data_IF_548912528950
#
_entry.id   IF_548912528950
#
_cell.length_a   1.000
_cell.length_b   1.000
_cell.length_c   1.000
_cell.angle_alpha   90.00
_cell.angle_beta   90.00
_cell.angle_gamma   90.00
#
_symmetry.space_group_name_H-M   'P 1'
#
loop_
_entity.id
_entity.type
_entity.pdbx_description
1 polymer ?
#
# COMPACT_ATOMS: atom_id res chain seq x y z
N UNK A 1 4.40 -4.89 -25.19
CA UNK A 1 5.25 -4.04 -26.00
C UNK A 1 4.64 -3.48 -27.53
N UNK A 2 4.58 -4.55 -28.32
CA UNK A 2 3.75 -3.52 -29.26
C UNK A 2 2.14 -3.36 -29.03
N UNK A 3 1.59 -4.41 -28.06
CA UNK A 3 0.35 -3.51 -27.34
C UNK A 3 0.40 -2.36 -26.81
N UNK A 4 1.27 -2.10 -26.08
CA UNK A 4 1.37 -0.63 -25.13
C UNK A 4 1.48 -0.24 -26.17
N UNK A 5 2.56 -0.36 -27.34
CA UNK A 5 2.70 0.71 -28.46
C UNK A 5 1.35 1.40 -28.82
N UNK A 6 1.03 0.18 -29.20
CA UNK A 6 -0.86 0.36 -29.98
C UNK A 6 -1.95 1.06 -29.04
N UNK A 7 -1.57 1.03 -28.10
CA UNK A 7 -2.45 1.73 -26.78
C UNK A 7 -1.85 3.05 -26.63
N UNK A 8 -1.46 3.01 -26.44
CA UNK A 8 -0.27 4.30 -26.29
C UNK A 8 -0.54 5.40 -27.48
N UNK A 9 -1.01 5.14 -28.35
CA UNK A 9 -0.64 5.47 -30.05
C UNK A 9 0.54 6.18 -30.16
N UNK A 10 1.56 5.16 -30.06
CA UNK A 10 3.23 5.50 -30.14
C UNK A 10 3.60 4.18 -30.87
N UNK A 11 4.73 4.52 -31.57
CA UNK A 11 5.57 3.13 -32.11
C UNK A 11 6.34 2.70 -31.05
N UNK A 12 6.75 1.51 -31.88
CA UNK A 12 7.04 0.54 -30.56
C UNK A 12 8.73 0.65 -30.28
N UNK A 13 9.47 1.44 -31.46
CA UNK A 13 10.92 2.36 -31.22
C UNK A 13 10.33 3.80 -30.05
N UNK A 14 9.37 4.21 -30.62
CA UNK A 14 9.27 4.96 -29.12
C UNK A 14 9.20 4.75 -27.67
N UNK A 15 8.27 3.69 -27.12
CA UNK A 15 8.59 2.48 -26.22
C UNK A 15 9.80 2.45 -25.51
N UNK A 16 10.66 1.44 -26.74
CA UNK A 16 11.84 1.43 -26.29
C UNK A 16 13.66 2.65 -26.28
N UNK A 17 12.69 3.56 -26.37
CA UNK A 17 13.75 4.50 -26.05
C UNK A 17 13.78 5.16 -24.51
N UNK A 18 12.42 4.72 -24.32
CA UNK A 18 11.86 5.94 -22.58
C UNK A 18 11.73 4.01 -21.77
N UNK A 19 11.50 3.00 -22.41
CA UNK A 19 11.53 1.69 -21.41
C UNK A 19 12.84 0.82 -22.28
N UNK A 20 13.80 0.45 -22.30
CA UNK A 20 14.88 -0.32 -22.51
C UNK A 20 14.08 -2.20 -22.64
N UNK A 21 13.40 -1.97 -21.49
CA UNK A 21 13.20 -3.52 -20.95
C UNK A 21 11.39 -4.00 -20.94
N UNK A 22 10.52 -4.76 -20.24
CA UNK A 22 9.82 -4.90 -20.12
C UNK A 22 9.95 -4.70 -18.35
N UNK A 23 10.81 -5.08 -18.05
CA UNK A 23 11.55 -4.91 -16.56
C UNK A 23 11.49 -3.17 -15.97
N UNK A 24 11.42 -2.66 -16.86
CA UNK A 24 11.70 -1.02 -16.97
C UNK A 24 10.60 -0.50 -17.22
N UNK A 25 9.70 -0.91 -18.23
CA UNK A 25 8.02 -0.25 -17.22
C UNK A 25 7.63 -1.01 -16.22
N UNK A 26 7.53 -2.31 -15.50
CA UNK A 26 6.82 -2.60 -14.75
C UNK A 26 7.54 -1.95 -13.24
N UNK A 27 9.21 -1.54 -13.20
CA UNK A 27 9.75 -0.98 -12.49
C UNK A 27 9.07 0.58 -12.22
N UNK A 28 8.93 1.60 -13.76
CA UNK A 28 7.76 2.73 -13.53
C UNK A 28 6.77 2.87 -12.70
N UNK A 29 5.52 1.75 -13.61
CA UNK A 29 4.54 1.11 -12.47
C UNK A 29 4.47 1.37 -11.23
N UNK A 30 5.25 0.47 -10.75
CA UNK A 30 5.68 0.74 -9.25
C UNK A 30 6.60 1.52 -8.74
N UNK A 31 7.07 2.44 -9.22
CA UNK A 31 7.56 3.76 -8.81
C UNK A 31 6.25 4.82 -8.64
N UNK A 32 5.79 4.83 -9.65
CA UNK A 32 4.55 5.76 -9.60
C UNK A 32 3.41 5.71 -9.13
N UNK A 33 3.03 4.42 -8.82
CA UNK A 33 1.77 3.58 -7.88
C UNK A 33 2.68 3.84 -6.41
N UNK A 34 3.98 4.10 -5.89
CA UNK A 34 4.14 3.92 -4.63
C UNK A 34 4.11 5.80 -4.49
N UNK A 35 5.16 6.31 -5.12
CA UNK A 35 5.08 8.08 -5.11
C UNK A 35 3.69 8.28 -4.74
N UNK A 36 2.94 8.33 -5.69
CA UNK A 36 1.63 8.39 -5.11
C UNK A 36 0.72 8.22 -3.52
N UNK A 37 1.04 6.89 -3.37
CA UNK A 37 0.76 6.21 -2.03
C UNK A 37 1.39 6.75 -0.69
N UNK A 38 2.72 7.01 -1.15
CA UNK A 38 3.93 7.87 0.23
C UNK A 38 3.07 9.46 0.56
N UNK A 39 2.86 9.80 -0.70
CA UNK A 39 2.21 11.27 -0.91
C UNK A 39 0.54 11.47 0.02
N UNK A 40 -0.20 10.45 -0.27
CA UNK A 40 -1.39 10.15 0.83
C UNK A 40 -1.16 9.58 1.82
N UNK A 41 0.06 8.75 2.19
CA UNK A 41 0.19 8.07 3.29
C UNK A 41 0.81 9.38 4.38
N UNK A 42 1.59 10.34 3.75
CA UNK A 42 2.20 11.64 4.26
C UNK A 42 1.87 12.34 4.66
N UNK A 43 0.68 12.65 3.95
CA UNK A 43 -0.43 13.89 3.95
C UNK A 43 -1.50 13.11 4.85
N UNK A 44 -2.11 11.92 5.17
CA UNK A 44 -2.50 11.24 6.83
C UNK A 44 -1.84 11.57 8.06
N UNK A 45 -0.33 10.99 7.95
CA UNK A 45 0.08 11.46 9.48
C UNK A 45 0.15 12.96 9.54
N UNK A 46 0.35 13.56 8.67
CA UNK A 46 0.18 14.93 8.49
C UNK A 46 -1.06 15.32 9.41
N UNK A 47 -2.03 15.45 8.69
CA UNK A 47 -3.65 15.29 9.45
C UNK A 47 -3.49 15.30 11.22
N UNK A 48 -2.38 13.71 11.29
CA UNK A 48 -2.43 13.37 12.60
C UNK A 48 -2.00 14.49 13.35
N UNK A 49 -0.92 14.85 13.29
CA UNK A 49 0.40 15.88 13.85
C UNK A 49 -0.18 16.84 14.03
N UNK A 50 -0.74 17.49 13.29
CA UNK A 50 -1.37 18.66 13.35
C UNK A 50 -3.22 18.64 14.10
N UNK A 51 -3.41 17.30 14.56
CA UNK A 51 -4.84 17.27 15.23
C UNK A 51 -5.91 17.33 14.32
N UNK A 52 -5.98 17.67 13.20
CA UNK A 52 -7.14 17.62 11.98
C UNK A 52 -7.63 16.66 11.85
N UNK A 53 -7.07 15.14 12.58
CA UNK A 53 -7.94 13.74 12.24
C UNK A 53 -6.95 12.91 13.37
N UNK A 54 -7.89 11.79 13.93
CA UNK A 54 -7.61 10.71 14.57
C UNK A 54 -7.03 9.60 13.87
N UNK A 55 -5.95 9.19 14.60
CA UNK A 55 -5.58 7.86 14.15
C UNK A 55 -6.20 6.78 13.58
N UNK A 56 -7.64 6.49 14.04
CA UNK A 56 -8.47 5.23 13.87
C UNK A 56 -9.59 6.46 12.47
N UNK A 57 -9.45 7.52 12.58
CA UNK A 57 -10.71 8.14 11.39
C UNK A 57 -9.17 7.72 9.98
N UNK A 58 -8.19 8.05 10.24
CA UNK A 58 -7.20 7.73 8.83
C UNK A 58 -6.76 6.16 8.55
N UNK A 59 -6.63 5.37 9.71
CA UNK A 59 -6.85 4.29 9.47
C UNK A 59 -8.14 3.55 8.29
N UNK A 60 -9.54 4.07 9.30
CA UNK A 60 -10.90 4.09 8.52
C UNK A 60 -10.58 4.46 7.04
N UNK A 61 -9.97 5.49 6.34
CA UNK A 61 -10.27 5.91 5.57
C UNK A 61 -9.18 5.63 4.79
N UNK A 62 -7.77 4.80 4.78
CA UNK A 62 -6.85 4.10 4.47
C UNK A 62 -7.54 2.78 3.78
N UNK A 63 -7.99 1.98 4.53
CA UNK A 63 -8.77 0.63 4.38
C UNK A 63 -10.25 1.19 3.27
N UNK A 64 -10.80 2.19 3.57
CA UNK A 64 -12.12 2.39 2.54
C UNK A 64 -11.24 2.92 0.50
N UNK A 65 -10.11 3.36 1.23
CA UNK A 65 -9.31 3.87 0.02
C UNK A 65 -8.71 2.67 -0.96
N UNK A 66 -8.12 1.68 -0.13
CA UNK A 66 -7.42 0.15 -0.87
C UNK A 66 -8.57 -0.21 -1.37
N UNK A 67 -9.80 -0.72 -0.66
CA UNK A 67 -10.80 -1.26 -1.02
C UNK A 67 -11.50 -1.15 -2.30
N UNK A 68 -11.78 0.23 -3.01
CA UNK A 68 -12.12 0.79 -3.97
C UNK A 68 -10.68 0.50 -5.09
N UNK A 69 -9.69 0.04 -5.01
CA UNK A 69 -8.63 0.08 -5.49
C UNK A 69 -8.68 -0.89 -6.96
N UNK A 70 -8.91 -0.13 -7.82
CA UNK A 70 -9.48 -0.45 -9.36
C UNK A 70 -8.11 -1.77 -10.02
N UNK A 71 -6.42 -1.45 -10.05
CA UNK A 71 -6.19 -2.27 -10.39
C UNK A 71 -5.33 -3.25 -9.78
N UNK A 72 -6.15 -3.94 -8.83
CA UNK A 72 -5.99 -4.77 -7.91
C UNK A 72 -5.74 -6.31 -8.52
N UNK A 73 -5.74 -6.01 -9.80
CA UNK A 73 -5.04 -7.85 -10.73
C UNK A 73 -3.55 -7.11 -11.27
N UNK A 74 -3.14 -5.88 -11.56
CA UNK A 74 -1.64 -5.61 -11.89
C UNK A 74 -0.67 -5.57 -10.72
N UNK A 75 -1.34 -5.65 -9.54
CA UNK A 75 -0.29 -5.69 -8.47
C UNK A 75 -0.06 -7.45 -7.99
N UNK A 76 -1.23 -8.47 -8.68
CA UNK A 76 -0.77 -9.76 -8.15
C UNK A 76 0.29 -10.23 -9.59
N UNK A 77 0.13 -9.73 -10.89
CA UNK A 77 0.80 -9.53 -11.79
C UNK A 77 2.39 -9.39 -11.76
N UNK A 78 2.63 -8.52 -10.74
CA UNK A 78 3.70 -7.52 -10.43
C UNK A 78 4.44 -8.69 -9.32
N UNK A 79 3.15 -9.29 -8.04
CA UNK A 79 3.58 -10.02 -7.52
C UNK A 79 4.08 -11.42 -7.91
N UNK A 80 3.58 -11.99 -8.52
CA UNK A 80 3.90 -13.16 -9.88
C UNK A 80 5.33 -13.07 -10.34
N UNK A 81 5.45 -12.05 -11.02
CA UNK A 81 6.87 -11.72 -11.42
C UNK A 81 7.96 -11.65 -11.00
N UNK A 82 7.83 -10.28 -9.13
CA UNK A 82 8.41 -10.52 -7.98
C UNK A 82 9.39 -12.12 -7.97
N UNK A 83 8.28 -13.33 -7.88
CA UNK A 83 8.98 -14.43 -7.56
C UNK A 83 9.38 -15.11 -8.55
N UNK A 84 10.05 -14.19 -9.73
CA UNK A 84 10.74 -15.06 -11.13
C UNK A 84 11.85 -14.20 -11.45
N UNK A 85 11.66 -12.64 -10.91
CA UNK A 85 12.99 -12.08 -11.38
C UNK A 85 13.63 -11.33 -10.14
N UNK A 86 14.44 -11.21 -9.58
CA UNK A 86 14.99 -10.60 -8.57
C UNK A 86 15.21 -9.03 -8.59
N UNK A 87 15.53 -8.47 -9.99
CA UNK A 87 15.33 -7.28 -10.00
C UNK A 87 13.45 -6.93 -9.67
N UNK A 88 12.65 -7.03 -10.10
CA UNK A 88 11.43 -6.92 -9.69
C UNK A 88 10.82 -7.09 -8.14
N UNK A 89 11.62 -7.71 -7.50
CA UNK A 89 12.04 -8.45 -6.39
C UNK A 89 12.29 -7.15 -5.27
N UNK A 90 13.37 -6.95 -6.02
CA UNK A 90 13.87 -5.80 -5.16
C UNK A 90 13.66 -4.16 -4.73
N UNK A 91 12.62 -3.84 -6.55
CA UNK A 91 12.08 -2.90 -6.61
C UNK A 91 10.59 -3.21 -5.16
N UNK A 92 10.13 -3.97 -5.25
CA UNK A 92 8.65 -4.35 -4.46
C UNK A 92 9.60 -4.50 -2.90
N UNK A 93 10.90 -4.79 -2.73
CA UNK A 93 11.33 -5.09 -1.41
C UNK A 93 11.80 -3.50 -0.47
N UNK A 94 12.07 -2.89 -1.97
CA UNK A 94 12.41 -1.37 -1.40
C UNK A 94 10.98 -0.29 -0.82
N UNK A 95 9.80 -0.19 -1.56
CA UNK A 95 9.10 0.06 -1.25
C UNK A 95 8.24 0.22 -0.15
N UNK A 96 8.25 -1.51 0.48
CA UNK A 96 7.75 -2.25 1.65
C UNK A 96 8.40 -1.41 2.92
N UNK A 97 10.29 -1.69 2.71
CA UNK A 97 10.82 -0.31 3.73
C UNK A 97 10.11 0.81 3.07
N UNK A 98 9.87 1.53 2.46
CA UNK A 98 8.96 2.82 2.86
C UNK A 98 8.05 2.88 3.43
N UNK A 99 7.38 2.13 3.13
CA UNK A 99 5.81 1.78 3.94
C UNK A 99 6.14 1.63 5.63
N UNK A 100 6.91 0.46 5.70
CA UNK A 100 7.59 0.24 7.25
C UNK A 100 7.82 1.43 8.16
N UNK A 101 8.47 2.73 7.86
CA UNK A 101 8.90 4.01 8.32
C UNK A 101 7.19 4.94 8.58
N UNK A 102 6.41 4.84 7.54
CA UNK A 102 5.03 5.56 7.62
C UNK A 102 4.31 4.86 8.89
N UNK A 103 4.25 3.17 9.11
CA UNK A 103 3.35 2.54 9.45
C UNK A 103 3.60 2.41 11.04
N UNK A 104 5.14 2.34 11.04
CA UNK A 104 5.96 2.70 12.38
C UNK A 104 5.76 4.28 13.29
N UNK A 105 5.26 4.87 12.24
CA UNK A 105 4.69 6.52 12.94
C UNK A 105 3.51 6.42 13.54
N UNK A 106 2.52 6.01 13.06
CA UNK A 106 1.43 5.13 12.91
C UNK A 106 1.14 4.44 14.29
N UNK A 107 1.80 3.52 14.46
CA UNK A 107 2.12 2.98 15.34
C UNK A 107 2.32 3.61 16.73
N UNK A 108 3.42 4.31 16.75
CA UNK A 108 3.61 5.20 18.14
C UNK A 108 2.77 6.40 18.20
N UNK A 109 2.01 7.20 17.46
CA UNK A 109 0.84 7.78 17.48
C UNK A 109 -0.50 6.76 17.81
N UNK A 110 -0.84 5.57 17.58
CA UNK A 110 -1.70 5.08 18.70
C UNK A 110 -1.62 4.50 19.58
N UNK A 111 -0.16 4.33 20.09
CA UNK A 111 0.37 3.85 21.39
C UNK A 111 1.93 4.27 21.41
N UNK A 112 1.95 5.72 21.69
CA UNK A 112 3.14 5.93 22.42
C UNK A 112 4.70 4.80 22.78
N UNK A 113 3.74 3.77 24.10
CA UNK A 113 4.56 2.86 24.80
C UNK A 113 5.26 1.93 24.47
N UNK A 114 4.57 1.69 22.31
CA UNK A 114 5.39 0.55 22.18
C UNK A 114 7.00 0.85 21.87
N UNK A 115 7.35 -0.43 21.86
CA UNK A 115 9.06 -0.62 21.83
C UNK A 115 9.14 -1.49 20.63
N UNK A 116 10.76 -2.05 20.56
CA UNK A 116 11.05 -3.07 19.66
C UNK A 116 10.85 -4.67 20.57
N UNK A 117 10.44 -6.30 20.39
CA UNK A 117 9.90 -5.89 18.99
C UNK A 117 8.55 -5.57 18.29
N UNK A 118 7.83 -5.24 19.45
CA UNK A 118 6.42 -4.62 19.21
C UNK A 118 5.99 -3.89 17.88
N UNK A 119 7.06 -2.66 17.59
CA UNK A 119 6.89 -1.82 16.91
C UNK A 119 7.19 -2.67 15.12
N UNK A 120 8.20 -3.65 15.08
CA UNK A 120 7.97 -4.69 14.06
C UNK A 120 6.95 -5.40 13.67
N UNK A 121 6.04 -5.80 14.81
CA UNK A 121 5.07 -6.35 14.76
C UNK A 121 4.04 -5.76 14.36
N UNK A 122 3.89 -4.21 14.88
CA UNK A 122 2.82 -3.48 14.66
C UNK A 122 2.57 -2.88 12.90
N UNK A 123 4.25 -2.94 12.49
CA UNK A 123 4.60 -2.68 11.17
C UNK A 123 4.23 -3.83 10.12
N UNK A 124 4.18 -4.92 10.60
CA UNK A 124 3.66 -6.23 9.82
C UNK A 124 1.99 -5.88 10.27
N UNK A 125 1.55 -6.14 11.13
CA UNK A 125 0.37 -6.08 11.25
C UNK A 125 -0.60 -4.71 10.54
N UNK A 126 -0.17 -3.36 9.96
CA UNK A 126 -0.36 -2.67 8.93
C UNK A 126 -0.61 -2.90 7.84
N UNK A 127 0.96 -3.42 7.41
CA UNK A 127 1.04 -3.59 5.81
C UNK A 127 0.39 -4.91 5.51
N UNK A 128 0.08 -6.23 6.23
CA UNK A 128 -1.11 -7.28 6.49
C UNK A 128 -2.41 -6.78 6.19
N UNK A 129 -2.77 -5.66 6.86
CA UNK A 129 -4.73 -5.09 6.74
C UNK A 129 -4.54 -4.23 5.78
N UNK A 130 -3.22 -3.59 5.26
CA UNK A 130 -4.12 -2.81 4.20
C UNK A 130 -4.04 -3.62 2.78
N UNK A 131 -3.13 -4.17 2.57
CA UNK A 131 -2.57 -5.31 1.27
C UNK A 131 -3.81 -6.27 1.50
N UNK A 132 -4.40 -6.68 2.57
CA UNK A 132 -5.86 -7.66 2.45
C UNK A 132 -7.08 -6.90 1.85
N UNK A 133 -6.79 -5.71 2.54
CA UNK A 133 -8.10 -5.02 2.02
C UNK A 133 -8.46 -4.22 0.74
N UNK A 134 -7.60 -4.76 -0.16
CA UNK A 134 -7.52 -4.20 -1.71
C UNK A 134 -8.17 -5.55 -2.59
N UNK A 135 -8.20 -6.92 -1.61
CA UNK A 135 -8.61 -8.04 -2.40
C UNK A 135 -9.68 -8.41 -1.97
N UNK A 136 -11.05 -7.46 -1.32
CA UNK A 136 -12.33 -7.70 -0.95
C UNK A 136 -13.29 -9.24 -2.22
N UNK A 137 -13.04 -8.66 -2.99
CA UNK A 137 -13.43 -9.09 -4.58
C UNK A 137 -13.75 -10.74 -4.37
N UNK A 138 -11.95 -11.26 -4.27
CA UNK A 138 -11.84 -12.37 -4.20
C UNK A 138 -11.38 -12.81 -3.05
N UNK A 139 -11.50 -12.44 -1.71
CA UNK A 139 -11.83 -12.83 -0.29
C UNK A 139 -13.14 -13.01 0.12
N UNK A 140 -14.43 -12.78 -0.76
CA UNK A 140 -14.97 -13.25 -0.42
C UNK A 140 -16.18 -12.58 0.97
N UNK A 141 -15.44 -11.15 0.94
CA UNK A 141 -15.87 -10.35 2.13
C UNK A 141 -17.28 -9.98 2.10
N UNK A 142 -17.59 -10.68 3.83
CA UNK A 142 -19.17 -10.59 4.22
C UNK A 142 -19.77 -9.51 4.35
N UNK A 143 -18.50 -8.55 4.63
CA UNK A 143 -18.87 -6.88 5.23
C UNK A 143 -19.18 -5.84 3.99
N UNK A 144 -19.77 -4.90 4.04
CA UNK A 144 -19.17 -3.77 3.34
C UNK A 144 -17.83 -3.44 3.43
N UNK A 145 -17.48 -2.38 2.51
CA UNK A 145 -15.77 -2.04 2.65
C UNK A 145 -15.92 -1.08 4.15
N UNK A 146 -16.90 0.02 4.23
CA UNK A 146 -17.20 0.67 5.35
C UNK A 146 -17.48 0.11 6.16
N UNK A 147 -17.96 -0.86 6.57
CA UNK A 147 -18.55 -1.44 8.12
C UNK A 147 -17.03 -2.43 8.13
N UNK A 148 -16.10 -2.80 7.32
CA UNK A 148 -14.83 -3.47 7.20
C UNK A 148 -14.14 -2.70 7.96
N UNK A 149 -14.02 -1.58 7.43
CA UNK A 149 -12.89 -0.22 7.98
C UNK A 149 -13.28 0.04 9.03
N UNK A 150 -14.06 0.42 9.58
CA UNK A 150 -14.72 0.75 11.40
C UNK A 150 -14.05 -0.74 12.14
N UNK A 151 -14.83 -1.87 11.89
CA UNK A 151 -14.46 -2.59 12.67
C UNK A 151 -12.77 -3.52 12.35
N UNK A 152 -11.82 -2.83 11.24
CA UNK A 152 -10.80 -3.42 11.38
C UNK A 152 -10.11 -2.61 11.99
N UNK A 153 -10.18 -1.47 11.47
CA UNK A 153 -9.71 -0.17 12.42
C UNK A 153 -9.52 -0.48 14.18
N UNK A 154 -10.94 -1.01 14.63
CA UNK A 154 -10.94 -1.31 15.78
C UNK A 154 -10.46 -2.41 16.35
N UNK A 155 -10.09 -3.48 15.51
CA UNK A 155 -9.19 -4.54 16.05
C UNK A 155 -7.69 -4.15 15.79
N UNK A 156 -7.48 -3.14 14.83
CA UNK A 156 -6.13 -3.06 14.51
C UNK A 156 -5.29 -1.76 16.20
N UNK A 157 -6.17 -0.84 16.42
CA UNK A 157 -6.56 -0.03 17.19
C UNK A 157 -5.82 -0.99 18.95
N UNK A 158 -6.96 -1.94 19.23
CA UNK A 158 -7.18 -3.03 20.33
C UNK A 158 -5.63 -3.32 20.04
N UNK A 159 -4.93 -4.30 18.88
CA UNK A 159 -4.36 -4.86 18.67
C UNK A 159 -2.81 -4.24 18.90
N UNK A 160 -2.52 -2.71 18.81
CA UNK A 160 -1.46 -1.60 18.99
C UNK A 160 -1.60 -1.68 20.50
N UNK A 161 -2.56 -1.89 21.27
CA UNK A 161 -3.12 -1.57 22.85
C UNK A 161 -3.05 0.07 22.76
N UNK A 162 -3.47 0.63 22.09
CA UNK A 162 -4.39 2.20 21.80
C UNK A 162 -5.58 1.88 23.34
N UNK A 163 -5.58 2.99 24.11
CA UNK A 163 -6.32 3.19 25.02
C UNK A 163 -7.48 4.11 24.10
N UNK A 164 -8.64 3.60 24.48
CA UNK A 164 -9.79 3.72 23.45
C UNK A 164 -10.75 5.14 24.07
#
# INVERSE_FOLDING_TARGET
MADLAKEAEVSVGAIYRVFPSKQDIIRAIIEADTARLLVELTSDVCRIRKGEATIGAVLEDMIVRSSVEKDSALIHEVLAEGHRNPEVAEAIRAINLQYRAIFREMALVANPDLHEPELDGAEELLLACLFSSGHRELTSCRLSARESARLVTGLILRGLGSEA
#
